data_IF_541583735999
#
_entry.id   IF_541583735999
#
_cell.length_a   1.000
_cell.length_b   1.000
_cell.length_c   1.000
_cell.angle_alpha   90.00
_cell.angle_beta   90.00
_cell.angle_gamma   90.00
#
_symmetry.space_group_name_H-M   'P 1'
#
loop_
_entity.id
_entity.type
_entity.pdbx_description
1 polymer ?
#
# COMPACT_ATOMS: atom_id res chain seq x y z
N UNK A 1 -23.10 7.23 8.07
CA UNK A 1 -22.24 6.31 7.09
C UNK A 1 -21.56 4.67 7.63
N UNK A 2 -21.74 4.10 6.87
CA UNK A 2 -20.99 3.07 7.12
C UNK A 2 -20.13 2.87 7.82
N UNK A 3 -19.07 2.06 8.44
CA UNK A 3 -17.65 2.26 8.47
C UNK A 3 -16.57 1.82 7.30
N UNK A 4 -16.99 1.38 6.56
CA UNK A 4 -16.80 0.77 5.20
C UNK A 4 -16.19 1.99 4.36
N UNK A 5 -17.03 3.22 4.12
CA UNK A 5 -17.07 4.34 3.66
C UNK A 5 -15.91 5.22 4.73
N UNK A 6 -15.92 5.44 5.79
CA UNK A 6 -15.14 6.22 6.28
C UNK A 6 -14.07 5.82 6.39
N UNK A 7 -13.20 4.13 6.26
CA UNK A 7 -12.15 3.36 6.13
C UNK A 7 -11.50 4.29 4.72
N UNK A 8 -12.71 4.16 3.66
CA UNK A 8 -12.01 4.34 2.48
C UNK A 8 -11.57 5.40 2.36
N UNK A 9 -12.62 6.84 2.62
CA UNK A 9 -12.30 8.24 2.75
C UNK A 9 -10.59 8.28 3.44
N UNK A 10 -10.98 8.03 4.41
CA UNK A 10 -9.59 8.44 5.62
C UNK A 10 -8.51 7.79 4.86
N UNK A 11 -8.49 6.02 4.16
CA UNK A 11 -7.38 5.76 3.70
C UNK A 11 -7.09 6.14 2.66
N UNK A 12 -7.92 6.40 1.86
CA UNK A 12 -7.52 7.57 0.69
C UNK A 12 -6.90 8.88 0.52
N UNK A 13 -7.72 9.90 1.68
CA UNK A 13 -6.90 10.43 1.80
C UNK A 13 -5.21 10.55 1.55
N UNK A 14 -4.72 9.46 2.34
CA UNK A 14 -3.62 9.35 2.89
C UNK A 14 -2.71 9.29 2.18
N UNK A 15 -3.31 7.74 1.55
CA UNK A 15 -2.15 6.73 0.32
C UNK A 15 -2.55 7.71 -1.11
N UNK A 16 -3.55 8.74 -1.31
CA UNK A 16 -3.61 9.31 -2.67
C UNK A 16 -3.89 7.99 -4.07
N UNK A 17 -4.24 6.93 -3.92
CA UNK A 17 -4.64 6.18 -4.96
C UNK A 17 -5.42 4.79 -4.45
N UNK A 18 -6.33 4.42 -5.76
CA UNK A 18 -7.31 4.12 -5.33
C UNK A 18 -7.22 2.36 -5.19
N UNK A 19 -6.75 1.56 -5.63
CA UNK A 19 -5.90 0.56 -5.96
C UNK A 19 -5.18 0.11 -4.75
N UNK A 20 -4.11 1.30 -4.29
CA UNK A 20 -3.26 0.73 -2.98
C UNK A 20 -4.88 0.72 -1.89
N UNK A 21 -5.63 1.96 -1.83
CA UNK A 21 -6.21 1.84 -0.77
C UNK A 21 -7.50 0.67 -0.69
N UNK A 22 -7.74 0.17 -1.85
CA UNK A 22 -8.93 -1.05 -2.31
C UNK A 22 -7.84 -2.55 -1.67
N UNK A 23 -6.25 -2.21 -2.19
CA UNK A 23 -5.44 -3.46 -1.45
C UNK A 23 -5.35 -3.91 -0.25
N UNK A 24 -5.28 -2.35 0.69
CA UNK A 24 -5.12 -2.60 1.99
C UNK A 24 -6.41 -2.89 2.72
N UNK A 25 -7.52 -2.07 2.01
CA UNK A 25 -8.88 -2.46 2.69
C UNK A 25 -9.66 -3.57 2.59
N UNK A 26 -9.31 -4.30 1.54
CA UNK A 26 -9.34 -6.10 1.60
C UNK A 26 -8.42 -6.89 2.38
N UNK A 27 -7.38 -6.45 2.62
CA UNK A 27 -6.54 -7.40 3.52
C UNK A 27 -7.55 -6.64 5.13
N UNK A 28 -7.47 -5.56 5.37
CA UNK A 28 -8.08 -5.25 6.84
C UNK A 28 -9.62 -6.02 6.81
N UNK A 29 -10.19 -6.47 6.14
CA UNK A 29 -11.47 -6.79 5.92
C UNK A 29 -11.37 -8.23 6.35
N UNK A 30 -10.27 -9.11 5.49
CA UNK A 30 -9.52 -10.77 5.72
C UNK A 30 -9.49 -10.55 7.21
N UNK A 31 -8.76 -9.85 7.91
CA UNK A 31 -8.04 -9.79 9.26
C UNK A 31 -9.28 -9.59 10.20
N UNK A 32 -10.04 -8.46 9.99
CA UNK A 32 -11.18 -8.23 11.05
C UNK A 32 -12.49 -7.64 10.65
N UNK A 33 -12.49 -8.09 9.39
CA UNK A 33 -14.12 -8.22 8.78
C UNK A 33 -14.20 -5.73 8.89
N UNK A 34 -13.30 -4.75 9.70
CA UNK A 34 -12.61 -3.92 9.28
C UNK A 34 -13.65 -3.46 11.06
N UNK A 35 -13.52 -4.51 12.06
CA UNK A 35 -14.37 -4.17 13.30
C UNK A 35 -12.97 -3.15 14.13
N UNK A 36 -12.79 -1.94 14.10
CA UNK A 36 -11.92 -1.76 15.31
C UNK A 36 -11.25 -2.46 16.60
N UNK A 37 -12.53 -2.94 16.94
CA UNK A 37 -12.64 -3.76 18.14
C UNK A 37 -12.86 -5.18 18.30
N UNK A 38 -12.56 -5.98 17.10
CA UNK A 38 -12.40 -7.34 16.89
C UNK A 38 -11.15 -8.30 17.68
N UNK A 39 -11.46 -8.70 18.76
CA UNK A 39 -10.59 -9.76 19.05
C UNK A 39 -10.45 -11.14 18.18
N UNK A 40 -9.19 -11.70 17.66
CA UNK A 40 -9.36 -12.60 17.40
C UNK A 40 -10.25 -14.25 17.77
N UNK A 41 -10.76 -14.16 17.02
CA UNK A 41 -11.54 -15.32 17.08
C UNK A 41 -12.02 -16.33 18.23
N UNK A 42 -10.66 -17.15 18.13
CA UNK A 42 -10.25 -18.31 18.86
C UNK A 42 -10.00 -17.87 20.35
N UNK A 43 -9.63 -16.34 20.34
CA UNK A 43 -9.74 -16.27 22.11
C UNK A 43 -10.67 -15.29 22.75
N UNK A 44 -11.59 -15.42 22.03
CA UNK A 44 -12.86 -14.88 22.89
C UNK A 44 -13.20 -15.67 23.99
N UNK A 45 -12.91 -17.15 23.31
CA UNK A 45 -13.75 -18.22 24.52
C UNK A 45 -12.83 -18.65 25.36
N UNK A 46 -11.19 -18.78 24.97
CA UNK A 46 -9.85 -18.21 26.09
C UNK A 46 -9.90 -17.32 27.27
N UNK A 47 -10.20 -16.07 26.69
CA UNK A 47 -9.83 -15.17 27.71
C UNK A 47 -11.19 -14.34 28.05
N UNK A 48 -12.56 -15.47 27.69
CA UNK A 48 -13.66 -14.94 27.97
C UNK A 48 -14.03 -13.40 27.94
N UNK A 49 -13.66 -13.38 27.09
CA UNK A 49 -14.19 -11.56 26.43
C UNK A 49 -15.32 -11.26 25.18
N UNK A 50 -15.87 -10.73 24.78
CA UNK A 50 -16.27 -10.35 23.52
C UNK A 50 -15.60 -9.06 23.36
N UNK A 51 -15.81 -8.83 22.11
CA UNK A 51 -14.56 -7.42 21.64
C UNK A 51 -15.04 -6.23 22.21
N UNK A 52 -15.83 -6.07 22.52
CA UNK A 52 -16.34 -4.53 22.95
C UNK A 52 -16.00 -5.05 24.60
N UNK A 53 -16.07 -6.01 25.25
CA UNK A 53 -15.58 -6.24 26.92
C UNK A 53 -14.09 -6.40 27.00
N UNK A 54 -13.70 -7.04 26.34
CA UNK A 54 -12.18 -7.03 26.02
C UNK A 54 -11.53 -5.86 25.75
N UNK A 55 -12.23 -4.57 24.63
CA UNK A 55 -11.60 -3.03 24.62
C UNK A 55 -12.05 -2.74 25.97
N UNK A 56 -13.07 -2.71 26.33
CA UNK A 56 -13.68 -1.74 27.66
C UNK A 56 -12.58 -2.03 28.67
N UNK A 57 -11.87 -3.55 28.86
CA UNK A 57 -11.03 -4.07 30.16
C UNK A 57 -9.61 -3.63 30.09
N UNK A 58 -9.15 -3.01 28.93
CA UNK A 58 -8.17 -2.83 28.39
C UNK A 58 -8.12 -1.56 28.72
N UNK A 59 -9.14 -0.37 27.84
CA UNK A 59 -9.58 0.62 28.22
C UNK A 59 -9.41 1.35 29.54
N UNK A 60 -9.68 0.77 30.85
CA UNK A 60 -10.33 0.69 31.83
C UNK A 60 -9.10 0.03 33.00
N UNK A 61 -8.00 -0.44 32.12
CA UNK A 61 -6.84 -1.03 33.35
C UNK A 61 -7.06 -2.16 33.75
N UNK A 62 -8.79 -2.74 33.70
CA UNK A 62 -9.02 -4.02 33.84
C UNK A 62 -8.15 -5.48 33.39
N UNK A 63 -7.65 -4.89 32.43
CA UNK A 63 -6.73 -6.47 31.56
C UNK A 63 -5.60 -5.59 31.41
N UNK A 64 -4.61 -6.13 31.88
CA UNK A 64 -3.29 -5.66 32.00
C UNK A 64 -2.11 -6.40 30.93
N UNK A 65 -2.62 -7.34 30.68
CA UNK A 65 -1.70 -8.69 29.63
C UNK A 65 -2.23 -8.53 28.07
N UNK A 66 -2.68 -6.84 27.95
CA UNK A 66 -2.82 -6.64 26.24
C UNK A 66 -2.12 -6.63 25.30
N UNK A 67 -0.55 -6.58 25.85
CA UNK A 67 0.55 -6.57 25.29
C UNK A 67 1.33 -7.80 25.00
N UNK A 68 1.01 -8.42 25.51
CA UNK A 68 2.18 -10.08 25.94
C UNK A 68 0.91 -11.12 25.42
N UNK A 69 -0.57 -11.16 25.75
CA UNK A 69 -1.85 -12.30 25.60
C UNK A 69 -1.89 -13.13 24.22
N UNK A 70 -0.63 -12.36 22.87
CA UNK A 70 -0.48 -12.69 21.88
C UNK A 70 -1.91 -13.15 20.93
N UNK A 71 -2.67 -11.90 21.12
CA UNK A 71 -4.07 -12.25 20.45
C UNK A 71 -4.18 -11.21 19.45
N UNK A 72 -4.47 -11.64 18.06
CA UNK A 72 -4.79 -10.28 17.34
C UNK A 72 -6.14 -9.58 17.65
N UNK A 73 -5.45 -8.07 17.68
CA UNK A 73 -6.44 -7.03 17.97
C UNK A 73 -6.60 -6.04 16.68
N UNK A 74 -8.03 -5.55 16.79
CA UNK A 74 -8.30 -4.34 15.94
C UNK A 74 -8.30 -4.57 14.30
N UNK A 75 -8.27 -3.82 13.88
CA UNK A 75 -8.67 -3.73 12.02
C UNK A 75 -7.52 -4.41 11.36
N UNK A 76 -5.81 -4.55 11.74
CA UNK A 76 -5.02 -5.28 11.28
C UNK A 76 -4.84 -6.09 11.83
N UNK A 77 -5.18 -6.49 13.00
CA UNK A 77 -5.12 -7.55 14.01
C UNK A 77 -3.32 -8.05 14.67
N UNK A 78 -3.13 -6.68 14.86
CA UNK A 78 -1.97 -7.04 15.78
C UNK A 78 -2.04 -7.24 16.93
N UNK A 79 -1.05 -8.49 16.71
CA UNK A 79 -0.34 -9.67 17.75
C UNK A 79 0.98 -9.61 18.07
N UNK A 80 1.69 -8.55 17.51
CA UNK A 80 3.26 -8.83 18.37
C UNK A 80 2.88 -7.81 19.11
N UNK A 81 3.94 -8.14 20.74
CA UNK A 81 3.94 -7.45 21.88
C UNK A 81 4.17 -6.06 21.17
N UNK A 82 5.20 -5.52 20.44
CA UNK A 82 6.31 -4.51 20.21
C UNK A 82 4.52 -3.58 19.38
N UNK A 83 3.86 -4.04 18.53
CA UNK A 83 2.94 -3.56 17.90
C UNK A 83 2.06 -3.02 18.60
N UNK A 84 1.59 -4.08 19.33
CA UNK A 84 0.37 -4.25 20.49
C UNK A 84 0.82 -2.98 21.70
N UNK A 85 2.16 -2.48 22.44
CA UNK A 85 2.88 -1.47 22.53
C UNK A 85 2.76 -0.37 22.16
N UNK A 86 2.98 -0.35 21.00
CA UNK A 86 2.86 0.95 20.18
C UNK A 86 1.43 2.01 20.17
N UNK A 87 0.38 0.58 19.34
CA UNK A 87 -0.87 0.46 19.78
C UNK A 87 -1.60 0.95 21.29
N UNK A 88 -1.53 1.03 21.95
CA UNK A 88 -1.77 0.71 23.47
C UNK A 88 -1.03 2.57 23.73
N UNK A 89 0.01 2.84 23.81
CA UNK A 89 0.87 3.95 23.91
C UNK A 89 0.38 5.16 22.67
N UNK A 90 -0.02 4.94 21.66
CA UNK A 90 -0.39 5.84 20.70
C UNK A 90 -2.34 6.03 21.10
N UNK A 91 -2.92 4.95 21.92
CA UNK A 91 -4.32 5.63 22.00
C UNK A 91 -4.34 6.24 23.74
N UNK A 92 -3.41 6.33 24.17
CA UNK A 92 -3.56 6.63 25.91
C UNK A 92 -2.93 7.96 25.25
N UNK A 93 -2.18 8.37 24.41
CA UNK A 93 -1.56 9.83 24.22
C UNK A 93 -2.44 10.29 23.38
N UNK A 94 -3.49 10.29 22.41
CA UNK A 94 -4.69 10.68 21.84
C UNK A 94 -5.88 10.56 22.56
N UNK A 95 -5.85 10.37 24.33
CA UNK A 95 -7.09 10.21 24.66
C UNK A 95 -8.02 9.30 24.39
N UNK A 96 -8.06 8.64 23.58
CA UNK A 96 -8.79 7.60 23.16
C UNK A 96 -8.62 6.42 23.85
N UNK A 97 -9.75 5.70 23.44
CA UNK A 97 -10.07 3.93 23.67
C UNK A 97 -9.55 3.33 22.36
N UNK A 98 -8.52 1.87 22.88
CA UNK A 98 -7.99 0.99 21.56
C UNK A 98 -8.49 1.15 20.11
N UNK A 99 -9.95 0.69 20.90
CA UNK A 99 -11.23 0.11 19.62
C UNK A 99 -11.48 1.59 18.89
N UNK A 100 -11.26 2.58 19.02
CA UNK A 100 -11.41 3.90 18.35
C UNK A 100 -11.01 3.88 16.94
N UNK A 101 -12.24 3.68 16.09
CA UNK A 101 -11.95 3.69 14.51
C UNK A 101 -11.26 4.65 13.99
N UNK A 102 -11.11 5.78 14.23
CA UNK A 102 -10.54 6.84 13.96
C UNK A 102 -8.87 6.99 14.15
N UNK A 103 -8.85 6.33 15.44
CA UNK A 103 -7.29 6.46 16.63
C UNK A 103 -6.50 5.39 15.61
N UNK A 104 -7.44 4.17 15.42
CA UNK A 104 -6.27 3.19 14.66
C UNK A 104 -6.52 2.83 13.36
N UNK A 105 -7.02 4.01 12.37
CA UNK A 105 -6.75 4.97 11.22
C UNK A 105 -5.51 5.47 11.01
N UNK A 106 -5.40 6.43 11.83
CA UNK A 106 -4.31 7.31 12.21
C UNK A 106 -3.18 6.57 12.72
N UNK A 107 -2.91 5.33 13.22
CA UNK A 107 -2.22 4.54 14.15
C UNK A 107 -1.75 3.84 12.97
N UNK A 108 -2.35 3.23 11.96
CA UNK A 108 -1.98 1.85 10.64
C UNK A 108 -1.35 2.88 9.63
N UNK A 109 -1.71 4.61 9.48
CA UNK A 109 -1.06 5.22 8.05
C UNK A 109 0.66 5.54 9.10
N UNK A 110 0.25 5.65 10.26
CA UNK A 110 1.63 6.18 10.81
C UNK A 110 2.42 4.61 11.11
N UNK A 111 2.44 3.78 11.38
CA UNK A 111 3.08 2.79 11.48
C UNK A 111 3.54 2.28 10.02
N UNK A 112 2.68 2.34 9.14
CA UNK A 112 3.25 2.41 7.29
C UNK A 112 4.17 3.21 7.34
N UNK A 113 4.12 4.29 7.30
CA UNK A 113 5.06 5.36 7.23
C UNK A 113 6.45 5.10 7.80
N UNK A 114 6.56 4.90 8.57
CA UNK A 114 7.86 4.85 10.02
C UNK A 114 8.21 3.54 10.17
N UNK A 115 7.36 2.39 9.62
CA UNK A 115 8.20 1.14 9.94
C UNK A 115 8.14 0.05 8.75
N UNK A 116 7.35 0.47 7.85
CA UNK A 116 6.84 -0.13 6.13
C UNK A 116 7.25 0.90 5.53
N UNK A 117 7.71 1.83 5.40
CA UNK A 117 7.99 2.83 4.15
C UNK A 117 7.51 2.41 2.45
N UNK A 118 8.75 1.30 2.77
CA UNK A 118 8.06 0.70 0.86
C UNK A 118 6.71 0.00 0.97
N UNK A 119 6.05 -0.59 2.19
CA UNK A 119 4.71 -0.85 1.91
C UNK A 119 3.79 0.40 1.16
N UNK A 120 4.36 1.49 2.09
CA UNK A 120 3.37 2.67 2.35
C UNK A 120 3.69 3.23 0.74
N UNK A 121 4.48 3.65 0.26
CA UNK A 121 5.28 3.69 -1.27
C UNK A 121 4.52 2.81 -2.43
N UNK A 122 5.01 1.66 -2.28
CA UNK A 122 4.01 0.61 -3.25
C UNK A 122 2.30 0.95 -3.12
N UNK A 123 1.95 1.41 -1.74
CA UNK A 123 0.33 1.53 -2.04
C UNK A 123 -0.06 2.80 -2.65
N UNK A 124 0.69 3.50 -3.08
CA UNK A 124 0.96 5.10 -3.38
C UNK A 124 0.94 4.76 -4.85
N UNK A 125 1.76 3.99 -5.46
CA UNK A 125 1.91 3.85 -6.84
C UNK A 125 1.14 2.53 -7.06
N UNK A 126 0.69 1.61 -6.51
CA UNK A 126 -0.21 0.23 -6.75
C UNK A 126 -1.40 0.64 -8.39
N UNK A 127 -1.12 0.02 -9.43
CA UNK A 127 -1.36 0.15 -10.62
C UNK A 127 -2.81 -1.24 -10.71
N UNK A 128 -2.34 -1.69 -9.40
CA UNK A 128 -3.33 -3.11 -9.70
C UNK A 128 -4.02 -3.42 -7.84
N UNK A 129 -5.34 -3.68 -7.88
CA UNK A 129 -5.59 -4.29 -6.78
C UNK A 129 -4.83 -5.37 -6.39
N UNK A 130 -4.54 -6.21 -6.83
CA UNK A 130 -3.60 -7.31 -6.88
C UNK A 130 -2.70 -7.29 -6.31
N UNK A 131 -1.59 -6.41 -7.03
CA UNK A 131 -0.59 -5.59 -6.28
C UNK A 131 -0.54 -5.13 -4.93
N UNK A 132 -1.59 -4.16 -4.81
CA UNK A 132 -1.65 -3.51 -3.72
C UNK A 132 -1.78 -4.80 -2.19
N UNK A 133 -2.80 -5.57 -2.61
CA UNK A 133 -3.19 -6.62 -1.69
C UNK A 133 -2.30 -7.42 -1.36
N UNK A 134 -1.60 -8.21 -2.62
CA UNK A 134 0.24 -8.94 -2.20
C UNK A 134 0.86 -8.33 -1.05
N UNK A 135 1.32 -6.96 -1.62
CA UNK A 135 2.77 -6.06 -0.78
C UNK A 135 1.94 -6.07 0.56
N UNK A 136 0.81 -5.61 0.68
CA UNK A 136 0.04 -5.53 2.40
C UNK A 136 0.33 -7.05 2.62
N UNK A 137 -0.14 -8.05 2.25
CA UNK A 137 -0.85 -9.44 2.52
C UNK A 137 1.22 -10.11 2.89
N UNK A 138 1.94 -9.51 2.12
CA UNK A 138 3.12 -10.44 2.19
C UNK A 138 4.63 -9.84 2.90
N UNK A 139 4.28 -8.22 3.29
CA UNK A 139 5.48 -7.78 3.60
C UNK A 139 4.70 -6.40 5.02
N UNK A 140 3.52 -6.57 5.57
CA UNK A 140 2.89 -5.53 6.55
C UNK A 140 2.23 -6.70 7.57
N UNK A 141 1.52 -7.59 6.87
CA UNK A 141 0.44 -8.39 7.72
C UNK A 141 1.45 -9.45 8.09
N UNK A 142 2.34 -10.43 7.11
CA UNK A 142 2.77 -11.45 6.68
C UNK A 142 2.16 -12.49 7.64
N UNK A 143 1.05 -13.39 7.21
CA UNK A 143 0.18 -13.99 7.92
C UNK A 143 0.69 -15.12 7.36
N UNK A 144 0.98 -16.59 8.57
CA UNK A 144 1.22 -18.07 8.30
C UNK A 144 0.85 -18.18 7.07
N UNK A 145 -0.39 -18.09 6.24
CA UNK A 145 -0.81 -18.33 5.60
C UNK A 145 -0.88 -17.49 4.09
N UNK A 146 -0.14 -17.73 3.31
CA UNK A 146 0.57 -16.54 2.41
C UNK A 146 -0.10 -17.20 1.08
N UNK A 147 -0.40 -18.92 1.22
CA UNK A 147 -1.23 -19.29 -0.22
C UNK A 147 -1.72 -18.47 -1.17
N UNK A 148 -1.72 -19.29 -2.29
CA UNK A 148 -2.77 -18.73 -3.48
C UNK A 148 -4.33 -18.86 -3.25
N UNK A 149 -4.96 -19.02 -2.41
CA UNK A 149 -5.87 -18.99 -1.64
C UNK A 149 -6.31 -17.94 -1.01
N UNK A 150 -5.78 -17.57 0.07
CA UNK A 150 -5.53 -16.16 1.00
C UNK A 150 -5.41 -14.82 0.16
N UNK A 151 -4.06 -14.91 -0.85
CA UNK A 151 -4.31 -13.94 -1.58
C UNK A 151 -5.22 -13.64 -2.46
N UNK A 152 -6.19 -14.27 -3.37
CA UNK A 152 -7.35 -14.64 -4.15
C UNK A 152 -8.23 -13.90 -3.19
N UNK A 153 -8.23 -14.01 -1.83
CA UNK A 153 -9.38 -13.44 -0.77
C UNK A 153 -9.63 -12.34 -1.26
N UNK A 154 -8.49 -11.93 -0.75
CA UNK A 154 -7.75 -10.69 0.00
C UNK A 154 -7.87 -9.80 -1.57
N UNK A 155 -7.65 -10.25 -2.61
CA UNK A 155 -7.76 -9.21 -3.61
C UNK A 155 -9.48 -8.90 -3.99
N UNK A 156 -10.10 -10.26 -3.76
CA UNK A 156 -11.19 -10.57 -4.10
C UNK A 156 -12.13 -9.25 -3.59
N UNK A 157 -12.04 -9.20 -1.84
CA UNK A 157 -12.47 -8.24 -0.87
C UNK A 157 -11.95 -6.89 -1.58
N UNK A 158 -10.85 -6.54 -1.90
CA UNK A 158 -10.40 -4.97 -2.52
C UNK A 158 -10.79 -4.61 -3.84
N UNK A 159 -11.10 -5.77 -4.61
CA UNK A 159 -11.96 -5.42 -5.92
C UNK A 159 -13.03 -5.48 -5.82
N UNK A 160 -13.91 -5.80 -4.70
CA UNK A 160 -15.62 -5.45 -4.16
C UNK A 160 -15.47 -3.62 -4.12
N UNK A 161 -14.07 -3.34 -2.69
CA UNK A 161 -14.04 -2.32 -2.23
C UNK A 161 -13.65 -1.51 -3.34
N UNK A 162 -12.66 -1.65 -4.39
CA UNK A 162 -12.52 -0.74 -5.72
C UNK A 162 -13.52 -0.42 -6.30
N UNK A 163 -14.68 -1.43 -6.71
CA UNK A 163 -15.86 -1.07 -7.36
C UNK A 163 -16.99 -0.10 -6.91
N UNK A 164 -17.10 -0.12 -5.16
CA UNK A 164 -18.00 0.14 -4.44
C UNK A 164 -17.81 1.43 -4.23
N UNK A 165 -16.56 2.05 -4.04
CA UNK A 165 -16.17 3.36 -3.52
C UNK A 165 -15.19 4.40 -4.60
N UNK A 166 -14.60 3.16 -5.76
CA UNK A 166 -14.02 4.57 -6.63
C UNK A 166 -14.75 4.84 -7.90
N UNK A 167 -15.78 4.83 -8.03
CA UNK A 167 -16.65 5.48 -8.36
C UNK A 167 -16.71 4.82 -10.08
N UNK A 168 -17.67 4.60 -10.75
CA UNK A 168 -17.41 4.35 -12.29
C UNK A 168 -17.18 5.65 -12.53
N UNK A 169 -17.79 6.66 -12.05
CA UNK A 169 -17.19 8.62 -12.31
C UNK A 169 -16.28 8.94 -12.06
N UNK A 170 -15.33 8.04 -10.85
CA UNK A 170 -14.00 8.53 -9.87
C UNK A 170 -13.25 7.35 -10.48
N UNK A 171 -12.85 6.97 -11.86
CA UNK A 171 -11.65 6.58 -11.75
C UNK A 171 -11.05 8.01 -11.93
N UNK A 172 -9.64 8.15 -11.02
CA UNK A 172 -9.03 8.92 -11.56
C UNK A 172 -8.75 9.07 -12.51
N UNK A 173 -9.59 10.34 -13.54
CA UNK A 173 -8.85 10.51 -14.92
C UNK A 173 -7.19 10.60 -13.87
N UNK A 174 -6.30 9.20 -14.00
CA UNK A 174 -5.29 9.67 -14.22
C UNK A 174 -5.19 9.99 -15.98
N UNK A 175 -5.05 11.83 -15.62
CA UNK A 175 -4.69 12.39 -16.83
C UNK A 175 -3.60 11.87 -17.33
N UNK A 176 -3.68 10.32 -18.15
CA UNK A 176 -2.08 9.71 -18.66
C UNK A 176 -1.23 11.13 -19.17
N UNK A 177 -1.82 12.21 -19.03
CA UNK A 177 -1.51 13.58 -19.82
C UNK A 177 -1.67 15.05 -18.88
N UNK A 178 -0.12 15.57 -19.50
CA UNK A 178 0.12 16.84 -18.89
C UNK A 178 0.12 18.09 -19.64
N UNK A 179 -0.80 18.67 -19.88
CA UNK A 179 -0.52 19.86 -20.90
C UNK A 179 0.39 21.04 -19.77
N UNK A 180 1.67 20.72 -20.48
CA UNK A 180 2.57 21.97 -20.23
C UNK A 180 2.54 24.08 -20.20
N UNK A 181 2.94 23.46 -19.00
CA UNK A 181 2.20 25.54 -19.00
C UNK A 181 3.49 26.47 -18.74
N UNK A 182 3.52 27.58 -18.85
CA UNK A 182 4.64 28.58 -19.04
C UNK A 182 5.53 28.10 -18.11
N UNK A 183 6.66 27.99 -17.99
CA UNK A 183 7.64 27.89 -16.85
C UNK A 183 8.17 26.58 -16.64
N UNK A 184 7.21 25.67 -17.33
CA UNK A 184 7.75 24.13 -17.09
C UNK A 184 8.83 23.63 -17.86
N UNK A 185 8.77 22.48 -16.71
CA UNK A 185 10.50 21.76 -17.30
C UNK A 185 10.15 20.44 -17.40
N UNK A 186 10.61 19.58 -18.54
CA UNK A 186 10.69 18.23 -18.49
C UNK A 186 11.13 17.69 -17.13
N UNK A 187 11.84 17.94 -15.95
CA UNK A 187 12.40 17.47 -14.86
C UNK A 187 11.76 18.18 -13.85
N UNK A 188 10.76 19.47 -13.83
CA UNK A 188 10.09 19.26 -12.74
C UNK A 188 8.77 18.88 -12.52
N UNK A 189 8.33 18.66 -14.61
CA UNK A 189 6.89 17.17 -14.59
C UNK A 189 7.38 16.01 -13.69
N UNK A 190 8.86 15.63 -14.55
CA UNK A 190 8.82 14.09 -13.83
C UNK A 190 8.92 14.26 -12.16
N UNK A 191 9.71 14.89 -11.76
CA UNK A 191 9.33 14.90 -10.11
C UNK A 191 7.76 14.98 -9.69
N UNK A 192 7.12 16.07 -10.37
CA UNK A 192 5.69 16.31 -10.02
C UNK A 192 5.04 14.78 -9.97
N UNK A 193 5.27 13.73 -11.15
CA UNK A 193 4.45 13.01 -11.55
C UNK A 193 5.17 11.74 -10.88
N UNK A 194 6.18 12.03 -9.82
CA UNK A 194 6.84 10.64 -9.84
C UNK A 194 7.36 9.83 -10.47
N UNK A 195 7.81 10.12 -11.38
CA UNK A 195 8.67 9.47 -13.06
C UNK A 195 10.42 9.87 -13.23
N UNK A 196 10.65 9.49 -13.92
CA UNK A 196 11.94 10.20 -14.61
C UNK A 196 11.98 10.81 -15.84
N UNK A 197 13.38 12.20 -16.00
CA UNK A 197 13.05 12.86 -17.40
C UNK A 197 13.15 11.83 -18.52
N UNK A 198 13.86 10.86 -18.30
CA UNK A 198 14.67 9.69 -19.35
C UNK A 198 12.86 8.80 -19.69
N UNK A 199 12.35 8.52 -18.97
CA UNK A 199 10.99 7.74 -19.16
C UNK A 199 10.18 8.80 -19.68
N UNK A 200 9.97 10.53 -18.84
CA UNK A 200 9.13 11.28 -20.03
C UNK A 200 9.24 11.42 -21.24
N UNK A 201 10.47 11.50 -21.65
CA UNK A 201 10.91 11.55 -22.94
C UNK A 201 10.68 10.76 -23.76
N UNK A 202 10.69 9.33 -23.63
CA UNK A 202 10.57 8.02 -24.05
C UNK A 202 9.66 7.88 -24.38
N UNK A 203 8.57 8.18 -23.46
CA UNK A 203 6.77 7.79 -23.62
C UNK A 203 6.23 8.85 -24.63
N UNK A 204 6.94 9.81 -24.87
CA UNK A 204 6.27 11.15 -25.58
C UNK A 204 7.26 11.43 -27.38
N UNK A 205 8.04 10.49 -26.86
CA UNK A 205 8.93 10.78 -28.19
C UNK A 205 9.63 11.80 -28.32
N UNK A 206 10.26 12.57 -27.09
CA UNK A 206 11.16 13.53 -26.78
C UNK A 206 12.78 13.43 -26.98
N UNK A 207 13.37 13.82 -28.35
CA UNK A 207 14.56 13.96 -28.30
C UNK A 207 15.91 14.97 -27.99
N UNK A 208 14.48 15.92 -27.51
CA UNK A 208 15.50 17.11 -26.54
C UNK A 208 14.86 17.04 -25.31
N UNK A 209 15.41 16.67 -24.09
CA UNK A 209 14.70 16.83 -23.02
C UNK A 209 14.61 18.40 -22.27
N UNK A 210 15.48 19.32 -23.14
CA UNK A 210 16.01 20.51 -22.62
C UNK A 210 14.37 21.20 -23.34
N UNK A 211 13.59 20.77 -24.45
CA UNK A 211 12.92 21.32 -25.26
C UNK A 211 11.04 20.35 -24.92
N UNK A 212 10.22 21.88 -24.51
CA UNK A 212 8.86 21.43 -24.62
C UNK A 212 8.18 22.91 -24.48
N UNK A 213 6.92 22.51 -25.11
CA UNK A 213 6.65 24.27 -25.55
C UNK A 213 5.16 24.01 -24.29
N UNK A 214 4.80 25.26 -24.09
CA UNK A 214 3.35 25.59 -23.11
C UNK A 214 2.24 25.48 -24.19
N UNK A 215 1.64 24.16 -23.85
CA UNK A 215 -0.05 23.74 -24.37
C UNK A 215 0.60 22.10 -25.28
N UNK A 216 1.70 22.01 -25.39
CA UNK A 216 2.05 20.83 -25.39
C UNK A 216 1.17 19.66 -24.43
N UNK A 217 0.73 18.46 -25.08
CA UNK A 217 -0.03 17.54 -24.00
C UNK A 217 1.44 15.98 -23.94
N UNK A 218 1.63 15.96 -22.99
CA UNK A 218 2.77 15.36 -22.50
C UNK A 218 1.86 14.02 -21.80
N UNK A 219 2.29 12.82 -22.47
CA UNK A 219 1.53 11.44 -21.20
C UNK A 219 2.71 11.76 -20.36
N UNK A 220 2.15 11.05 -19.04
CA UNK A 220 2.90 11.40 -18.08
C UNK A 220 2.54 9.97 -16.97
N UNK A 221 2.01 8.97 -17.42
CA UNK A 221 1.95 7.62 -17.23
C UNK A 221 1.56 6.93 -18.70
N UNK A 222 1.87 5.17 -18.69
CA UNK A 222 1.72 4.70 -20.14
C UNK A 222 1.07 3.83 -19.21
N UNK A 223 0.17 2.87 -20.17
CA UNK A 223 0.29 1.38 -19.55
C UNK A 223 0.91 0.41 -20.16
N UNK A 224 2.38 0.80 -20.73
CA UNK A 224 2.97 -0.11 -21.02
C UNK A 224 4.19 -0.70 -20.14
N UNK A 225 4.21 -1.81 -20.67
CA UNK A 225 5.30 -2.80 -19.95
C UNK A 225 6.83 -1.92 -21.06
N UNK A 226 7.42 -1.85 -20.07
CA UNK A 226 8.89 -1.34 -20.62
C UNK A 226 9.78 -2.47 -20.64
N UNK A 227 10.73 -2.79 -21.48
CA UNK A 227 11.52 -3.93 -21.08
C UNK A 227 12.97 -3.58 -20.94
N UNK A 228 13.73 -4.07 -20.29
CA UNK A 228 15.64 -3.43 -19.97
C UNK A 228 15.89 -4.77 -19.59
N UNK A 229 17.11 -4.83 -20.90
CA UNK A 229 17.88 -5.94 -20.84
C UNK A 229 19.03 -6.02 -20.01
N UNK A 230 19.26 -6.49 -18.57
CA UNK A 230 20.18 -6.26 -18.10
C UNK A 230 21.43 -6.11 -18.78
N UNK A 231 22.56 -5.84 -18.24
CA UNK A 231 24.00 -5.72 -18.80
C UNK A 231 24.77 -6.06 -17.64
N UNK A 232 26.10 -6.22 -18.03
CA UNK A 232 27.59 -6.62 -17.30
C UNK A 232 27.58 -5.83 -16.01
N UNK A 233 27.26 -6.60 -14.44
CA UNK A 233 27.51 -4.95 -13.98
C UNK A 233 25.82 -4.32 -13.35
N UNK A 234 25.26 -4.41 -14.14
CA UNK A 234 24.19 -4.65 -13.72
C UNK A 234 23.82 -5.33 -12.43
N UNK A 235 22.63 -4.01 -10.88
CA UNK A 235 22.37 -4.96 -9.94
C UNK A 235 20.33 -4.53 -10.04
N UNK A 236 19.62 -5.36 -9.23
CA UNK A 236 18.03 -5.44 -9.53
C UNK A 236 17.54 -3.73 -8.73
N UNK A 237 18.69 -3.67 -8.00
CA UNK A 237 18.56 -2.15 -6.96
C UNK A 237 18.84 -1.21 -8.08
N UNK A 238 19.73 -1.42 -8.58
CA UNK A 238 20.23 -0.42 -9.28
C UNK A 238 19.45 0.02 -10.78
N UNK A 239 18.99 -1.15 -11.26
CA UNK A 239 17.87 -0.87 -12.62
C UNK A 239 16.66 -0.59 -11.70
N UNK A 240 16.31 -0.44 -10.41
CA UNK A 240 14.92 -0.35 -9.61
C UNK A 240 14.74 0.79 -9.33
N UNK A 241 16.20 1.49 -8.69
CA UNK A 241 16.55 3.34 -8.84
C UNK A 241 16.59 4.14 -10.32
N UNK A 242 16.95 3.02 -11.37
CA UNK A 242 17.14 3.96 -12.64
C UNK A 242 15.57 4.07 -13.39
N UNK A 243 14.68 3.23 -13.09
CA UNK A 243 13.33 2.71 -13.44
C UNK A 243 12.39 3.48 -12.33
N UNK A 244 12.35 4.42 -10.85
CA UNK A 244 11.85 4.71 -10.36
C UNK A 244 10.77 3.34 -9.23
N UNK A 245 11.48 2.07 -9.53
CA UNK A 245 10.43 0.89 -8.83
C UNK A 245 11.02 0.62 -7.68
N UNK A 246 10.52 -0.72 -7.46
CA UNK A 246 11.29 -1.65 -6.17
C UNK A 246 11.75 -2.62 -6.86
N UNK A 247 13.10 -2.93 -6.03
CA UNK A 247 13.74 -4.45 -6.05
C UNK A 247 12.15 -5.80 -5.65
N UNK A 248 11.60 -5.16 -5.21
CA UNK A 248 10.40 -5.98 -4.83
C UNK A 248 9.60 -6.57 -6.57
N UNK A 249 9.56 -4.99 -6.82
CA UNK A 249 8.41 -4.98 -7.53
C UNK A 249 8.64 -5.77 -9.28
N UNK A 250 10.54 -5.23 -9.40
CA UNK A 250 10.97 -6.00 -10.31
C UNK A 250 10.99 -7.52 -10.19
N UNK A 251 11.31 -8.31 -9.10
CA UNK A 251 11.76 -9.38 -8.99
C UNK A 251 9.82 -9.74 -9.18
N UNK A 252 8.74 -9.46 -8.48
CA UNK A 252 7.69 -10.26 -8.80
C UNK A 252 7.62 -10.08 -9.96
N UNK A 253 7.66 -9.09 -10.63
CA UNK A 253 7.05 -9.35 -12.26
C UNK A 253 8.10 -9.93 -12.63
N UNK A 254 9.29 -9.86 -12.84
CA UNK A 254 9.77 -10.72 -13.59
C UNK A 254 9.77 -12.42 -13.23
N UNK A 255 9.07 -13.01 -11.64
CA UNK A 255 9.50 -14.48 -11.45
C UNK A 255 10.86 -14.61 -11.05
N UNK A 256 11.58 -13.26 -10.63
CA UNK A 256 13.09 -13.24 -9.56
C UNK A 256 13.16 -14.06 -8.54
N UNK A 257 12.96 -15.32 -8.20
CA UNK A 257 13.28 -15.60 -6.48
C UNK A 257 14.55 -15.27 -6.11
N UNK A 258 15.76 -14.70 -6.32
CA UNK A 258 16.73 -14.61 -5.66
C UNK A 258 17.31 -13.01 -6.62
N UNK A 259 17.10 -12.31 -5.36
CA UNK A 259 17.04 -10.69 -6.05
C UNK A 259 18.36 -10.45 -6.47
N UNK A 260 19.50 -11.31 -5.95
CA UNK A 260 20.98 -11.13 -6.36
C UNK A 260 21.39 -11.72 -7.75
N UNK A 261 20.68 -12.19 -8.24
CA UNK A 261 20.87 -13.29 -9.20
C UNK A 261 19.99 -12.79 -10.58
N UNK A 262 20.57 -11.96 -11.15
CA UNK A 262 19.99 -11.44 -12.09
C UNK A 262 21.63 -11.64 -13.15
N UNK A 263 21.28 -12.03 -15.01
CA UNK A 263 22.04 -12.15 -15.45
C UNK A 263 22.36 -11.49 -17.02
N UNK A 264 23.80 -10.95 -17.37
CA UNK A 264 23.62 -10.12 -18.31
C UNK A 264 22.98 -10.69 -19.98
N UNK A 265 22.22 -10.01 -20.25
CA UNK A 265 21.15 -10.73 -21.52
C UNK A 265 19.51 -10.88 -20.95
N UNK A 266 19.39 -11.21 -19.72
CA UNK A 266 18.08 -10.87 -19.20
C UNK A 266 17.35 -9.93 -19.30
N UNK A 267 16.19 -9.95 -20.22
CA UNK A 267 15.07 -8.94 -20.85
C UNK A 267 13.88 -9.50 -19.08
N UNK A 268 13.83 -7.85 -18.49
CA UNK A 268 13.61 -7.70 -17.42
C UNK A 268 12.19 -6.88 -18.20
N UNK A 269 10.75 -7.11 -17.56
CA UNK A 269 9.49 -6.68 -17.56
C UNK A 269 9.42 -4.91 -16.86
N UNK A 270 9.57 -4.26 -16.67
CA UNK A 270 8.67 -2.64 -15.86
C UNK A 270 8.20 -2.19 -16.28
N UNK A 271 7.26 -1.99 -15.17
CA UNK A 271 6.26 -1.86 -15.17
C UNK A 271 6.76 -0.54 -14.74
N UNK A 272 6.52 0.54 -15.32
CA UNK A 272 6.38 1.96 -14.67
C UNK A 272 5.14 2.67 -14.22
#
# INVERSE_FOLDING_TARGET
MSNKKIIWDYLYSKIGNAYGTAGLMGNLYAESGLNPQNLENGYERKLKYTDATYTQAVDNGLYDDFVHDKCGYGLAQWTYYTRKQRLLNFAKSKGKSIGNLEMQLEFLINELKNYYPGVFADLKNAQTVKYASKVVLTQYENPADQSARAQNTRKQYGENFYKEFSGQDNKPKINNTYTVKSGDTLSAIAKRYNTTVSHLAALNNITNVNLIYPGEVLKISGSGETFYTVKKGDTLSGIAKRYNTTVYRLATDNNIKYVDKIYPGQRLVIHV
#
